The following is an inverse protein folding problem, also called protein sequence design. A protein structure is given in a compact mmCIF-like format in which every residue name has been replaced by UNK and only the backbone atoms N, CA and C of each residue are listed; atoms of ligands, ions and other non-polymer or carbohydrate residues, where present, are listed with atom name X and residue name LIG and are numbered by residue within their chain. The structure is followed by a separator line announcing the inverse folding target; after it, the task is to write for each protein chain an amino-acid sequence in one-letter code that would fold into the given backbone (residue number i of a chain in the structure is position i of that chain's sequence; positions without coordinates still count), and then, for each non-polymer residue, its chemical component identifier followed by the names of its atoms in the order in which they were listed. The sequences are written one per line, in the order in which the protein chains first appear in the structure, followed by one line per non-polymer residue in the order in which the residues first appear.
data_IF_316592579272
#
_entry.id   IF_316592579272
#
_cell.length_a   1.000
_cell.length_b   1.000
_cell.length_c   1.000
_cell.angle_alpha   90.00
_cell.angle_beta   90.00
_cell.angle_gamma   90.00
#
_symmetry.space_group_name_H-M   'P 1'
#
loop_
_entity.id
_entity.type
_entity.pdbx_description
1 polymer ?
#
# COMPACT_ATOMS: atom_id res chain seq x y z
N UNK A 1 -8.85 11.27 -8.97
CA UNK A 1 -8.14 10.29 -7.91
C UNK A 1 -7.78 9.27 -9.31
N UNK A 2 -7.55 8.74 -9.81
CA UNK A 2 -7.76 7.87 -11.41
C UNK A 2 -7.35 6.64 -10.62
N UNK A 3 -6.10 6.47 -9.33
CA UNK A 3 -6.41 4.97 -8.94
C UNK A 3 -6.94 5.05 -7.92
N UNK A 4 -7.83 5.52 -7.67
CA UNK A 4 -9.30 5.27 -6.52
C UNK A 4 -8.22 5.24 -5.21
N UNK A 5 -7.48 6.02 -5.15
CA UNK A 5 -6.80 5.99 -3.65
C UNK A 5 -7.74 7.09 -2.71
N UNK A 6 -9.32 7.99 -3.40
CA UNK A 6 -10.21 8.54 -2.36
C UNK A 6 -11.06 7.26 -1.93
N UNK A 7 -11.11 5.96 -2.92
CA UNK A 7 -11.83 4.98 -2.19
C UNK A 7 -11.19 3.87 -1.16
N UNK A 8 -9.77 4.01 -1.63
CA UNK A 8 -8.59 3.05 -0.35
C UNK A 8 -9.13 3.59 1.04
N UNK A 9 -8.85 5.19 0.80
CA UNK A 9 -9.08 5.90 2.29
C UNK A 9 -9.94 5.82 2.18
N UNK A 10 -11.55 6.35 2.05
CA UNK A 10 -12.62 6.14 2.57
C UNK A 10 -12.90 5.02 3.34
N UNK A 11 -12.22 3.52 2.61
CA UNK A 11 -12.71 2.14 2.79
C UNK A 11 -12.20 1.68 4.31
N UNK A 12 -10.57 2.59 4.60
CA UNK A 12 -10.04 2.30 5.73
C UNK A 12 -10.21 3.14 6.86
N UNK A 13 -11.18 4.12 6.95
CA UNK A 13 -11.95 4.80 7.75
C UNK A 13 -13.10 4.03 7.98
N UNK A 14 -13.82 3.69 7.13
CA UNK A 14 -15.21 2.46 7.36
C UNK A 14 -14.46 1.62 8.18
N UNK A 15 -13.56 0.70 7.96
CA UNK A 15 -12.94 -0.60 8.66
C UNK A 15 -12.54 0.30 9.77
N UNK A 16 -11.66 1.07 10.09
CA UNK A 16 -11.66 2.09 11.75
C UNK A 16 -12.51 2.06 12.47
N UNK A 17 -14.01 2.76 11.83
CA UNK A 17 -15.06 2.59 12.26
C UNK A 17 -15.54 1.24 13.03
N UNK A 18 -15.54 0.25 11.88
CA UNK A 18 -16.40 -1.13 12.64
C UNK A 18 -15.32 -1.75 13.72
N UNK A 19 -13.86 -1.89 13.08
CA UNK A 19 -12.86 -2.13 14.32
C UNK A 19 -13.03 -1.72 15.98
N UNK A 20 -13.30 -0.42 16.13
CA UNK A 20 -13.53 0.54 17.19
C UNK A 20 -14.68 0.19 17.56
N UNK A 21 -15.69 -0.42 16.82
CA UNK A 21 -17.57 -0.41 17.24
C UNK A 21 -16.94 -2.31 17.97
N UNK A 22 -16.06 -3.09 17.44
CA UNK A 22 -15.54 -4.33 17.64
C UNK A 22 -14.47 -4.93 18.76
N UNK A 23 -14.16 -3.29 19.50
CA UNK A 23 -12.39 -3.34 20.24
C UNK A 23 -12.06 -4.48 21.25
N UNK A 24 -13.22 -4.41 21.71
CA UNK A 24 -13.04 -6.04 22.79
C UNK A 24 -12.51 -7.00 22.35
N UNK A 25 -13.95 -7.33 21.44
CA UNK A 25 -13.52 -8.48 20.77
C UNK A 25 -11.49 -8.79 20.00
N UNK A 26 -10.69 -7.68 19.62
CA UNK A 26 -9.89 -8.05 19.00
C UNK A 26 -8.69 -8.75 19.64
N UNK A 27 -8.19 -9.65 19.53
CA UNK A 27 -6.98 -10.07 19.79
C UNK A 27 -5.76 -9.53 19.74
N UNK A 28 -5.36 -8.27 19.46
CA UNK A 28 -4.33 -7.14 19.73
C UNK A 28 -4.86 -6.10 18.94
N UNK A 29 -4.35 -5.18 19.53
CA UNK A 29 -3.80 -3.69 18.53
C UNK A 29 -3.81 -3.81 17.36
N UNK A 30 -5.15 -2.90 16.66
CA UNK A 30 -4.49 -2.45 15.23
C UNK A 30 -3.95 -0.80 14.96
N UNK A 31 -3.29 -1.07 13.74
CA UNK A 31 -2.65 0.03 13.59
C UNK A 31 -3.08 0.63 12.32
N UNK A 32 -3.31 2.02 11.73
CA UNK A 32 -3.93 2.25 10.84
C UNK A 32 -3.34 3.36 9.81
N UNK A 33 -2.40 2.88 8.60
CA UNK A 33 -1.33 3.87 7.98
C UNK A 33 -2.34 3.95 6.96
N UNK A 34 -2.27 5.46 6.78
CA UNK A 34 -2.35 6.18 5.75
C UNK A 34 -1.14 6.89 4.93
N UNK A 35 -0.93 6.20 3.56
CA UNK A 35 0.35 6.27 3.54
C UNK A 35 -0.07 7.47 2.41
N UNK A 36 1.01 8.35 2.24
CA UNK A 36 0.96 9.80 1.32
C UNK A 36 2.24 9.04 0.30
N UNK A 37 1.75 9.80 -0.84
CA UNK A 37 2.73 9.50 -2.28
C UNK A 37 3.02 8.22 -2.59
N UNK A 38 2.31 7.31 -3.01
CA UNK A 38 2.31 5.97 -3.59
C UNK A 38 2.43 6.32 -5.01
N UNK A 39 2.34 7.23 -5.77
CA UNK A 39 2.44 7.27 -7.29
C UNK A 39 3.92 7.12 -7.40
N UNK A 40 4.45 8.01 -6.53
CA UNK A 40 5.86 8.35 -6.86
C UNK A 40 6.87 7.32 -6.13
N UNK A 41 6.21 6.36 -5.69
CA UNK A 41 6.81 5.19 -4.82
C UNK A 41 8.01 5.17 -3.48
N UNK A 42 7.56 6.78 -2.94
CA UNK A 42 8.71 6.90 -1.85
C UNK A 42 7.70 7.16 -0.61
N UNK A 43 6.19 7.01 -0.61
CA UNK A 43 5.88 7.19 0.90
C UNK A 43 5.75 6.06 1.73
N UNK A 44 5.43 5.01 1.39
CA UNK A 44 5.98 3.72 2.49
C UNK A 44 7.43 3.82 2.73
N UNK A 45 8.17 3.47 2.22
CA UNK A 45 10.00 4.49 2.53
C UNK A 45 10.06 5.04 3.95
N UNK A 46 9.53 6.54 3.76
CA UNK A 46 9.40 7.27 4.54
C UNK A 46 8.93 6.98 5.62
N UNK A 47 7.46 6.74 5.81
CA UNK A 47 6.93 6.03 6.71
C UNK A 47 7.82 4.72 7.69
N UNK A 48 8.21 3.90 7.05
CA UNK A 48 8.79 3.25 7.73
C UNK A 48 10.42 3.15 8.63
N UNK A 49 10.93 4.04 7.73
CA UNK A 49 12.14 4.70 8.18
C UNK A 49 11.58 5.91 9.19
N UNK A 50 10.37 5.99 9.50
CA UNK A 50 9.97 6.57 10.77
C UNK A 50 9.37 5.83 11.63
N UNK A 51 9.29 4.80 11.44
CA UNK A 51 9.12 3.33 12.39
C UNK A 51 7.34 3.12 12.71
N UNK A 52 7.32 3.46 11.03
CA UNK A 52 5.54 2.84 11.27
C UNK A 52 4.92 1.68 11.09
N UNK A 53 6.08 0.86 11.19
CA UNK A 53 6.40 -0.77 11.56
C UNK A 53 6.79 -1.34 12.44
N UNK A 54 7.13 -0.46 13.61
CA UNK A 54 7.46 -1.01 14.56
C UNK A 54 6.55 -1.73 15.39
N UNK A 55 6.50 -2.91 15.89
CA UNK A 55 5.72 -3.77 16.14
C UNK A 55 4.95 -4.54 15.99
N UNK A 56 4.47 -4.08 14.25
CA UNK A 56 3.51 -4.38 13.74
C UNK A 56 3.93 -5.82 13.22
N UNK A 57 3.46 -7.13 13.60
CA UNK A 57 3.43 -8.40 13.11
C UNK A 57 2.81 -8.71 11.88
N UNK A 58 2.05 -8.20 11.11
CA UNK A 58 1.72 -8.15 9.71
C UNK A 58 1.01 -6.96 9.68
N UNK A 59 1.00 -6.55 7.94
CA UNK A 59 0.33 -5.70 7.45
C UNK A 59 -0.51 -6.27 5.95
N UNK A 60 -1.72 -5.39 6.14
CA UNK A 60 -2.52 -5.80 4.73
C UNK A 60 -2.81 -4.50 3.70
N UNK A 61 -2.92 -4.62 3.05
CA UNK A 61 -3.27 -3.52 1.78
C UNK A 61 -4.28 -4.18 0.65
N UNK A 62 -5.08 -3.40 0.31
CA UNK A 62 -6.04 -3.64 -1.05
C UNK A 62 -5.63 -2.64 -2.15
N UNK A 63 -5.94 -3.13 -3.04
CA UNK A 63 -6.50 -2.21 -4.40
C UNK A 63 -6.95 -2.48 -5.12
N UNK A 64 -8.07 -1.79 -5.88
CA UNK A 64 -9.23 -1.59 -6.36
C UNK A 64 -8.39 -1.95 -8.17
N UNK A 65 -9.19 -3.36 -8.84
CA UNK A 65 -9.11 -3.82 -9.67
C UNK A 65 -9.77 -3.85 -10.31
N UNK A 66 -10.06 -3.02 -11.67
CA UNK A 66 -11.44 -2.75 -12.72
C UNK A 66 -11.48 -3.73 -13.79
N UNK A 67 -10.80 -4.86 -13.80
CA UNK A 67 -10.90 -6.07 -14.38
C UNK A 67 -11.44 -7.33 -13.48
N UNK A 68 -11.43 -7.23 -12.27
CA UNK A 68 -12.21 -8.25 -11.33
C UNK A 68 -13.57 -8.06 -11.29
N UNK A 69 -14.72 -8.49 -11.14
CA UNK A 69 -16.14 -8.48 -11.06
C UNK A 69 -16.23 -8.09 -9.41
N UNK A 70 -17.37 -7.07 -9.22
CA UNK A 70 -17.61 -6.51 -8.09
C UNK A 70 -17.87 -7.80 -7.37
N UNK A 71 -17.69 -7.34 -5.79
CA UNK A 71 -17.66 -8.80 -4.56
C UNK A 71 -16.94 -9.85 -5.17
N UNK A 72 -15.99 -9.69 -5.69
CA UNK A 72 -14.69 -10.60 -5.84
C UNK A 72 -13.40 -10.27 -4.98
N UNK A 73 -13.05 -10.64 -4.37
CA UNK A 73 -11.54 -10.06 -3.83
C UNK A 73 -10.76 -11.54 -4.02
N UNK A 74 -9.51 -11.10 -4.52
CA UNK A 74 -7.81 -11.85 -5.34
C UNK A 74 -7.02 -11.45 -4.23
N UNK A 75 -6.41 -12.79 -3.36
CA UNK A 75 -5.52 -12.45 -2.43
C UNK A 75 -4.23 -13.88 -2.62
N UNK A 76 -3.48 -14.02 -4.05
CA UNK A 76 -2.94 -15.10 -4.11
C UNK A 76 -1.86 -14.95 -3.20
N UNK A 77 -1.18 -16.69 -2.70
CA UNK A 77 0.00 -16.51 -2.30
C UNK A 77 1.12 -16.32 -3.36
N UNK A 78 1.94 -15.56 -2.80
CA UNK A 78 3.77 -15.10 -2.95
C UNK A 78 3.82 -14.01 -4.21
N UNK A 79 3.96 -13.76 -5.21
CA UNK A 79 4.42 -12.70 -5.91
C UNK A 79 3.17 -11.47 -6.84
N UNK A 80 2.47 -10.65 -6.31
CA UNK A 80 1.64 -9.93 -6.93
C UNK A 80 2.28 -8.83 -7.80
N UNK A 81 2.83 -8.11 -7.43
CA UNK A 81 3.14 -7.25 -8.47
C UNK A 81 4.39 -7.42 -8.59
N UNK A 82 5.33 -6.74 -9.56
CA UNK A 82 6.87 -6.94 -10.63
C UNK A 82 7.52 -5.77 -9.43
N UNK A 83 8.85 -5.94 -9.55
CA UNK A 83 9.40 -4.73 -9.17
C UNK A 83 9.77 -3.97 -10.31
N UNK A 84 9.78 -2.44 -9.87
CA UNK A 84 10.09 -1.34 -10.55
C UNK A 84 11.56 -1.37 -10.64
N UNK A 85 12.52 -0.53 -11.45
CA UNK A 85 13.40 -0.02 -11.48
C UNK A 85 13.72 0.88 -12.59
N UNK A 86 14.94 1.53 -12.22
CA UNK A 86 15.48 2.66 -13.19
C UNK A 86 17.01 2.61 -13.46
N UNK A 87 17.37 2.68 -14.57
CA UNK A 87 19.01 2.71 -15.31
C UNK A 87 18.98 3.78 -16.00
N UNK A 88 20.35 4.53 -15.90
CA UNK A 88 20.23 5.65 -16.58
C UNK A 88 22.04 5.28 -17.44
N UNK A 89 21.89 5.49 -18.58
CA UNK A 89 23.45 5.40 -18.99
C UNK A 89 24.00 6.34 -20.01
N UNK A 90 25.08 6.99 -19.33
CA UNK A 90 25.73 8.43 -20.07
C UNK A 90 26.81 7.65 -21.55
N UNK A 91 26.76 8.02 -22.63
CA UNK A 91 27.94 7.67 -24.08
C UNK A 91 28.10 9.27 -23.80
N UNK A 92 29.70 9.41 -23.90
CA UNK A 92 30.13 10.45 -24.22
C UNK A 92 31.34 9.66 -25.17
N UNK A 93 30.81 10.88 -26.43
CA UNK A 93 32.20 10.43 -27.71
C UNK A 93 33.48 11.03 -27.65
N UNK A 94 34.41 10.13 -27.93
CA UNK A 94 35.91 11.10 -27.87
C UNK A 94 36.59 11.59 -29.15
N UNK A 95 35.76 11.14 -30.04
CA UNK A 95 35.72 11.92 -31.48
C UNK A 95 37.04 11.35 -32.17
N UNK A 96 36.78 11.56 -33.66
CA UNK A 96 37.73 10.68 -34.47
C UNK A 96 38.64 11.74 -35.19
#
# INVERSE_FOLDING_TARGET
HACGHDGHTATLLGAARWLHAHEDALPGPVTLLFQPAEEGGHGARGMIDDGALDGVDVVFGWHNWPAIPFGLAVCPDGTVMCGNGTFEILVEGVGG
#
